data_IF_515921154724
#
_entry.id   IF_515921154724
#
_cell.length_a   1.000
_cell.length_b   1.000
_cell.length_c   1.000
_cell.angle_alpha   90.00
_cell.angle_beta   90.00
_cell.angle_gamma   90.00
#
_symmetry.space_group_name_H-M   'P 1'
#
loop_
_entity.id
_entity.type
_entity.pdbx_description
1 polymer ?
#
# COMPACT_ATOMS: atom_id res chain seq x y z
N UNK A 1 -13.81 -21.60 -24.06
CA UNK A 1 -13.37 -20.21 -23.44
C UNK A 1 -14.10 -19.81 -22.33
N UNK A 2 -13.84 -19.73 -21.37
CA UNK A 2 -14.54 -19.89 -20.10
C UNK A 2 -14.84 -18.32 -19.09
N UNK A 3 -16.09 -17.56 -19.33
CA UNK A 3 -16.19 -16.26 -19.29
C UNK A 3 -15.79 -16.15 -17.44
N UNK A 4 -14.76 -15.46 -16.88
CA UNK A 4 -15.07 -15.44 -15.93
C UNK A 4 -15.90 -14.87 -15.08
N UNK A 5 -16.37 -15.75 -13.57
CA UNK A 5 -17.42 -15.12 -12.75
C UNK A 5 -17.17 -14.30 -12.53
N UNK A 6 -18.39 -13.12 -12.20
CA UNK A 6 -18.55 -12.09 -11.41
C UNK A 6 -17.52 -11.99 -10.21
N UNK A 7 -17.08 -13.19 -9.66
CA UNK A 7 -16.20 -12.87 -8.47
C UNK A 7 -14.73 -13.34 -9.00
N UNK A 8 -14.36 -13.61 -10.15
CA UNK A 8 -12.91 -13.62 -11.00
C UNK A 8 -12.74 -12.38 -11.24
N UNK A 9 -13.66 -11.83 -11.83
CA UNK A 9 -13.47 -9.82 -12.64
C UNK A 9 -13.15 -9.19 -11.00
N UNK A 10 -14.26 -9.08 -9.99
CA UNK A 10 -13.85 -8.70 -9.00
C UNK A 10 -12.63 -8.63 -8.25
N UNK A 11 -11.62 -10.07 -8.50
CA UNK A 11 -10.67 -10.50 -7.81
C UNK A 11 -9.78 -9.63 -8.73
N UNK A 12 -9.34 -10.01 -10.09
CA UNK A 12 -8.75 -9.13 -10.76
C UNK A 12 -8.75 -7.72 -11.00
N UNK A 13 -10.16 -7.14 -10.67
CA UNK A 13 -9.85 -5.56 -10.51
C UNK A 13 -9.40 -4.97 -9.12
N UNK A 14 -9.10 -5.57 -8.22
CA UNK A 14 -8.56 -5.38 -7.01
C UNK A 14 -7.33 -5.67 -7.13
N UNK A 15 -6.57 -7.01 -7.77
CA UNK A 15 -5.30 -7.03 -8.28
C UNK A 15 -4.74 -6.32 -8.92
N UNK A 16 -5.48 -5.29 -9.80
CA UNK A 16 -4.62 -4.32 -10.83
C UNK A 16 -5.30 -3.42 -9.80
N UNK A 17 -5.56 -2.76 -9.15
CA UNK A 17 -5.37 -1.50 -8.16
C UNK A 17 -4.22 -1.82 -7.53
N UNK A 18 -3.53 -2.67 -6.75
CA UNK A 18 -2.01 -3.25 -6.46
C UNK A 18 -1.36 -4.23 -7.20
N UNK A 19 -0.54 -3.72 -7.63
CA UNK A 19 0.14 -4.59 -8.84
C UNK A 19 1.24 -5.24 -7.94
N UNK A 20 2.17 -4.48 -6.49
CA UNK A 20 3.04 -5.24 -6.23
C UNK A 20 2.10 -6.78 -5.66
N UNK A 21 1.08 -6.59 -4.83
CA UNK A 21 -0.11 -7.85 -4.42
C UNK A 21 0.02 -9.13 -5.74
N UNK A 22 -0.18 -7.76 -6.51
CA UNK A 22 -0.95 -9.37 -7.56
C UNK A 22 0.45 -10.04 -8.38
N UNK A 23 1.96 -9.36 -8.03
CA UNK A 23 3.17 -9.57 -8.87
C UNK A 23 3.28 -11.01 -8.10
N UNK A 24 3.15 -10.91 -6.84
CA UNK A 24 3.02 -12.07 -5.33
C UNK A 24 2.57 -13.17 -5.49
N UNK A 25 1.00 -12.58 -5.95
CA UNK A 25 0.01 -13.74 -5.64
C UNK A 25 0.56 -14.40 -7.31
N UNK A 26 0.82 -14.09 -8.47
CA UNK A 26 1.27 -14.54 -9.56
C UNK A 26 2.97 -15.40 -9.02
N UNK A 27 3.59 -15.09 -8.30
CA UNK A 27 4.88 -15.83 -8.16
C UNK A 27 4.60 -16.99 -7.30
N UNK A 28 3.63 -16.67 -6.33
CA UNK A 28 3.37 -17.70 -5.87
C UNK A 28 2.61 -19.15 -7.09
N UNK A 29 1.62 -18.45 -7.88
CA UNK A 29 1.31 -19.80 -8.65
C UNK A 29 2.38 -20.18 -9.68
N UNK A 30 3.22 -19.48 -9.95
CA UNK A 30 4.08 -20.02 -10.75
C UNK A 30 4.98 -20.79 -9.74
N UNK A 31 5.33 -20.92 -8.94
CA UNK A 31 6.07 -21.60 -7.74
C UNK A 31 4.94 -23.46 -7.92
N UNK A 32 3.46 -22.98 -7.98
CA UNK A 32 3.02 -24.54 -7.98
C UNK A 32 2.98 -25.01 -9.29
N UNK A 33 2.69 -24.16 -10.45
CA UNK A 33 3.55 -24.83 -12.04
C UNK A 33 4.43 -25.53 -11.92
N UNK A 34 5.76 -24.94 -11.16
CA UNK A 34 7.29 -25.57 -10.92
C UNK A 34 7.35 -25.02 -12.86
N UNK A 35 7.61 -23.78 -13.03
CA UNK A 35 7.60 -23.02 -14.11
C UNK A 35 8.99 -22.98 -14.29
N UNK A 36 9.54 -23.03 -13.37
CA UNK A 36 11.30 -23.04 -13.44
C UNK A 36 11.94 -24.71 -13.68
N UNK A 37 11.40 -25.56 -13.38
CA UNK A 37 11.64 -26.92 -13.45
C UNK A 37 12.93 -27.01 -12.38
N UNK A 38 12.95 -26.33 -11.37
CA UNK A 38 14.20 -26.15 -10.38
C UNK A 38 13.18 -26.55 -9.12
N UNK A 39 12.40 -26.85 -8.76
CA UNK A 39 12.07 -27.27 -7.61
C UNK A 39 12.58 -29.07 -7.40
N UNK A 40 13.63 -29.66 -7.40
CA UNK A 40 13.71 -30.93 -7.84
C UNK A 40 13.84 -31.46 -6.14
N UNK A 41 13.86 -30.78 -5.20
CA UNK A 41 13.25 -31.35 -3.57
C UNK A 41 12.43 -30.23 -2.97
N UNK A 42 11.62 -30.58 -2.14
CA UNK A 42 10.74 -30.38 -1.16
C UNK A 42 11.12 -28.83 -0.40
N UNK A 43 12.71 -29.18 0.50
CA UNK A 43 12.67 -28.08 1.01
C UNK A 43 12.91 -27.11 0.28
N UNK A 44 13.43 -26.84 -0.68
CA UNK A 44 13.42 -25.62 -1.87
C UNK A 44 12.18 -25.34 -1.99
N UNK A 45 11.03 -25.81 -2.41
CA UNK A 45 9.81 -25.48 -2.48
C UNK A 45 9.49 -24.82 -1.69
N UNK A 46 9.44 -25.36 -0.34
CA UNK A 46 9.28 -24.80 1.18
C UNK A 46 9.84 -23.51 1.25
N UNK A 47 11.08 -23.62 1.36
CA UNK A 47 11.75 -22.38 1.26
C UNK A 47 11.40 -21.21 0.34
N UNK A 48 11.09 -21.20 -0.87
CA UNK A 48 10.75 -20.23 -1.68
C UNK A 48 9.20 -20.18 -1.44
N UNK A 49 8.30 -20.89 -1.07
CA UNK A 49 6.90 -20.66 -0.52
C UNK A 49 6.69 -19.78 0.37
N UNK A 50 7.99 -19.57 1.59
CA UNK A 50 8.10 -19.14 2.79
C UNK A 50 8.19 -17.55 2.79
N UNK A 51 9.39 -17.45 1.74
CA UNK A 51 9.72 -16.10 1.17
C UNK A 51 8.59 -15.32 0.51
N UNK A 52 8.05 -16.18 -0.43
CA UNK A 52 7.12 -15.23 -1.24
C UNK A 52 5.85 -14.37 -0.08
N UNK A 53 5.50 -15.83 0.45
CA UNK A 53 4.70 -15.51 1.46
C UNK A 53 5.40 -14.16 2.64
N UNK A 54 6.14 -14.08 3.00
CA UNK A 54 6.75 -13.07 3.50
C UNK A 54 7.01 -11.54 2.67
N UNK A 55 7.09 -11.68 1.51
CA UNK A 55 7.07 -10.42 0.72
C UNK A 55 5.61 -10.25 0.17
N UNK A 56 4.63 -11.11 -0.30
CA UNK A 56 3.02 -10.77 0.01
C UNK A 56 2.58 -10.19 0.95
N UNK A 57 2.95 -10.44 2.75
CA UNK A 57 2.71 -9.93 3.67
C UNK A 57 3.21 -8.36 3.66
N UNK A 58 4.44 -8.28 3.43
CA UNK A 58 5.24 -7.21 3.20
C UNK A 58 4.08 -6.21 2.29
N UNK A 59 3.75 -6.53 0.79
CA UNK A 59 2.90 -5.47 -0.11
C UNK A 59 1.95 -5.32 0.46
N UNK A 60 1.17 -6.42 0.94
CA UNK A 60 -0.57 -6.01 1.58
C UNK A 60 -0.16 -4.88 3.13
N UNK A 61 0.79 -5.29 3.79
CA UNK A 61 1.11 -4.05 4.76
C UNK A 61 1.15 -2.99 4.56
N UNK A 62 1.74 -2.62 3.72
CA UNK A 62 2.09 -1.26 3.24
C UNK A 62 1.42 -0.40 1.85
N UNK A 63 0.26 -1.41 0.94
CA UNK A 63 -0.76 -0.87 0.85
C UNK A 63 -1.96 -0.49 1.61
N UNK A 64 -2.29 -1.32 2.67
CA UNK A 64 -3.20 -1.06 3.64
C UNK A 64 -2.76 0.53 4.68
N UNK A 65 -1.29 0.71 4.82
CA UNK A 65 -0.84 2.17 5.62
C UNK A 65 -1.35 3.03 4.44
N UNK A 66 -0.71 2.83 3.13
CA UNK A 66 -0.70 3.72 2.11
C UNK A 66 -2.34 4.25 2.15
N UNK A 67 -3.16 3.07 1.78
CA UNK A 67 -4.83 3.44 2.05
C UNK A 67 -5.15 3.87 3.36
N UNK A 68 -4.38 3.81 4.45
CA UNK A 68 -4.87 4.24 5.36
C UNK A 68 -4.37 5.94 5.55
N UNK A 69 -3.32 5.94 5.19
CA UNK A 69 -2.92 7.74 5.10
C UNK A 69 -3.89 8.57 3.82
N UNK A 70 -4.15 8.29 2.82
CA UNK A 70 -4.81 8.56 1.86
C UNK A 70 -5.92 8.81 2.42
N UNK A 71 -7.01 7.90 3.19
CA UNK A 71 -7.92 8.06 3.74
C UNK A 71 -8.09 9.34 4.95
N UNK A 72 -7.03 9.27 5.84
CA UNK A 72 -6.87 10.29 6.91
C UNK A 72 -6.96 11.84 6.52
N UNK A 73 -5.94 11.55 5.44
CA UNK A 73 -5.54 13.05 4.47
C UNK A 73 -6.72 13.94 3.92
N UNK A 74 -7.43 13.20 3.53
CA UNK A 74 -8.73 13.03 2.56
C UNK A 74 -9.60 13.94 3.82
N UNK A 75 -9.89 12.97 4.85
CA UNK A 75 -10.76 13.57 6.04
C UNK A 75 -10.26 14.65 6.58
N UNK A 76 -9.07 14.93 7.05
CA UNK A 76 -8.48 15.73 7.63
C UNK A 76 -8.66 17.21 6.71
N UNK A 77 -8.19 16.86 4.92
CA UNK A 77 -8.53 17.98 3.71
C UNK A 77 -10.62 18.82 4.13
N UNK A 78 -11.10 17.78 4.25
CA UNK A 78 -12.56 17.92 4.25
C UNK A 78 -13.23 18.31 5.71
N UNK A 79 -12.22 19.09 6.51
CA UNK A 79 -12.79 19.35 7.72
C UNK A 79 -12.18 20.30 8.05
N UNK A 80 -13.40 21.72 7.88
CA UNK A 80 -13.31 23.06 7.80
C UNK A 80 -12.22 23.59 9.18
N UNK A 81 -11.88 23.28 10.09
CA UNK A 81 -11.11 23.22 11.34
C UNK A 81 -9.79 22.89 11.07
N UNK A 82 -9.38 22.11 9.75
CA UNK A 82 -7.77 22.42 9.75
C UNK A 82 -7.08 23.66 9.17
N UNK A 83 -6.36 24.68 10.37
CA UNK A 83 -5.59 25.12 9.78
C UNK A 83 -4.82 24.59 8.92
N UNK A 84 -4.79 25.11 7.91
CA UNK A 84 -3.41 25.12 7.06
C UNK A 84 -1.95 25.74 7.89
N UNK A 85 -1.03 25.14 8.28
CA UNK A 85 -0.16 25.27 8.70
C UNK A 85 0.56 26.11 8.04
N UNK A 86 0.50 27.61 7.34
CA UNK A 86 1.52 27.94 6.63
C UNK A 86 2.58 28.72 7.35
N UNK A 87 3.86 29.27 6.69
CA UNK A 87 5.18 29.15 7.22
C UNK A 87 4.19 30.79 7.95
N UNK A 88 4.64 31.03 9.66
CA UNK A 88 4.55 32.37 9.50
C UNK A 88 5.39 33.37 10.06
N UNK A 89 5.41 34.38 8.92
CA UNK A 89 6.02 35.50 8.24
C UNK A 89 5.96 36.59 8.74
N UNK A 90 5.66 36.67 10.41
CA UNK A 90 5.30 38.16 11.44
C UNK A 90 6.84 37.85 12.08
N UNK A 91 7.13 38.60 11.66
CA UNK A 91 8.37 39.70 12.50
C UNK A 91 7.76 40.07 13.66
N UNK A 92 7.36 39.72 14.96
CA UNK A 92 6.00 40.27 16.12
C UNK A 92 6.53 42.13 15.81
N UNK A 93 5.67 42.75 16.13
CA UNK A 93 5.56 44.26 16.25
C UNK A 93 6.24 44.44 17.95
N UNK A 94 7.36 45.45 18.07
CA UNK A 94 7.74 45.19 18.99
C UNK A 94 7.07 46.26 20.23
N UNK A 95 6.51 46.25 21.34
CA UNK A 95 5.93 46.72 22.33
C UNK A 95 6.16 48.98 21.97
N UNK A 96 4.99 49.20 22.15
CA UNK A 96 5.11 50.86 21.89
C UNK A 96 5.66 51.30 23.90
N UNK A 97 6.67 52.26 24.13
CA UNK A 97 6.97 52.32 25.00
C UNK A 97 5.68 53.14 25.66
N UNK A 98 5.53 53.51 26.96
CA UNK A 98 4.36 54.26 27.85
C UNK A 98 4.98 55.80 28.01
N UNK A 99 4.30 56.74 27.71
CA UNK A 99 3.79 57.80 27.43
C UNK A 99 4.54 58.59 28.61
N UNK A 100 5.05 59.64 29.09
CA UNK A 100 5.29 60.38 30.09
C UNK A 100 4.74 60.73 30.82
#
# INVERSE_FOLDING_TARGET
MTMPSSDDAKLLALLNRHPGLKSRVQALADIVEDSDGDLARADEAERRVIEEVRRLGQEALQGWAEAQIARVGEQAASEPQVRRAGKKNSAGTPPSAPSP
#
